data_IF_697075779009
#
_entry.id   IF_697075779009
#
_cell.length_a   1.000
_cell.length_b   1.000
_cell.length_c   1.000
_cell.angle_alpha   90.00
_cell.angle_beta   90.00
_cell.angle_gamma   90.00
#
_symmetry.space_group_name_H-M   'P 1'
#
loop_
_entity.id
_entity.type
_entity.pdbx_description
1 polymer ?
#
# COMPACT_ATOMS: atom_id res chain seq x y z
N UNK A 1 17.71 31.12 -26.94
CA UNK A 1 18.68 31.81 -27.50
C UNK A 1 19.53 30.28 -27.54
N UNK A 2 20.16 30.15 -28.90
CA UNK A 2 21.31 28.92 -28.90
C UNK A 2 22.22 29.47 -28.64
N UNK A 3 23.31 29.40 -27.78
CA UNK A 3 24.79 29.11 -27.57
C UNK A 3 25.65 28.75 -28.32
N UNK A 4 26.53 29.44 -28.64
CA UNK A 4 27.62 29.12 -29.91
C UNK A 4 27.96 28.15 -29.36
N UNK A 5 28.74 26.71 -29.77
CA UNK A 5 29.57 25.90 -29.57
C UNK A 5 30.96 26.34 -29.99
N UNK A 6 31.97 26.85 -29.13
CA UNK A 6 33.37 26.74 -29.59
C UNK A 6 33.78 25.91 -29.98
N UNK A 7 34.31 25.58 -31.37
CA UNK A 7 34.99 24.67 -31.88
C UNK A 7 36.89 25.59 -31.50
N UNK A 8 37.83 24.45 -30.39
CA UNK A 8 39.00 25.21 -30.47
C UNK A 8 39.99 23.99 -31.51
N UNK A 9 40.40 24.85 -32.18
CA UNK A 9 41.55 23.85 -33.38
C UNK A 9 42.69 23.63 -32.70
N UNK A 10 43.13 22.35 -32.07
CA UNK A 10 44.42 22.06 -31.65
C UNK A 10 45.38 21.58 -32.80
N UNK A 11 46.79 22.13 -32.75
CA UNK A 11 48.09 22.43 -33.69
C UNK A 11 48.03 21.29 -34.75
N UNK A 12 48.50 21.51 -35.77
CA UNK A 12 49.51 20.68 -36.87
C UNK A 12 50.50 20.17 -36.20
N UNK A 13 50.89 18.64 -35.89
CA UNK A 13 52.02 18.12 -36.24
C UNK A 13 52.85 17.81 -37.42
N UNK A 14 54.00 17.42 -37.38
CA UNK A 14 54.35 17.54 -38.11
C UNK A 14 54.72 16.56 -39.62
N UNK A 15 53.49 16.37 -39.48
CA UNK A 15 53.09 14.97 -40.89
C UNK A 15 51.91 15.55 -41.25
N UNK A 16 51.19 16.43 -41.57
CA UNK A 16 50.18 16.92 -42.02
C UNK A 16 48.65 16.55 -41.89
N UNK A 17 48.40 15.62 -40.71
CA UNK A 17 47.24 14.70 -40.60
C UNK A 17 46.27 15.75 -39.81
N UNK A 18 45.32 16.32 -40.33
CA UNK A 18 44.38 16.80 -38.91
C UNK A 18 43.35 15.60 -38.01
N UNK A 19 43.78 15.84 -36.78
CA UNK A 19 42.68 14.97 -35.98
C UNK A 19 41.79 15.73 -35.85
N UNK A 20 40.79 15.50 -35.65
CA UNK A 20 39.40 15.88 -35.46
C UNK A 20 39.17 15.43 -34.30
N UNK A 21 39.11 16.22 -33.66
CA UNK A 21 38.73 15.58 -32.15
C UNK A 21 36.96 15.96 -31.95
N UNK A 22 36.16 14.65 -32.20
CA UNK A 22 34.62 14.52 -32.00
C UNK A 22 35.08 14.83 -30.24
N UNK A 23 34.03 16.38 -29.99
CA UNK A 23 33.44 16.30 -28.75
C UNK A 23 32.34 14.74 -28.68
N UNK A 24 32.11 13.34 -27.26
CA UNK A 24 31.74 13.03 -26.99
C UNK A 24 29.93 13.39 -27.15
N UNK A 25 29.20 13.50 -28.14
CA UNK A 25 28.22 13.34 -27.98
C UNK A 25 27.39 12.61 -27.25
N UNK A 26 26.56 13.28 -25.99
CA UNK A 26 26.15 12.37 -24.94
C UNK A 26 24.86 12.69 -25.74
N UNK A 27 24.58 11.59 -25.94
CA UNK A 27 22.91 11.18 -26.24
C UNK A 27 21.94 11.07 -24.92
N UNK A 28 21.32 11.91 -24.34
CA UNK A 28 20.37 11.95 -23.09
C UNK A 28 19.30 10.94 -23.74
N UNK A 29 19.32 9.91 -23.55
CA UNK A 29 17.70 9.53 -23.75
C UNK A 29 16.97 9.88 -23.07
N UNK A 30 15.61 10.13 -23.35
CA UNK A 30 14.84 10.77 -22.69
C UNK A 30 14.41 9.43 -21.55
N UNK A 31 13.84 10.23 -20.54
CA UNK A 31 13.77 9.24 -19.44
C UNK A 31 12.37 8.72 -19.20
N UNK A 32 11.57 9.12 -19.94
CA UNK A 32 9.80 9.19 -20.31
C UNK A 32 9.71 9.05 -21.58
N UNK A 33 9.00 7.94 -21.97
CA UNK A 33 8.72 7.62 -23.54
C UNK A 33 6.78 7.75 -23.33
N UNK A 34 6.42 8.61 -23.78
CA UNK A 34 4.85 8.22 -23.65
C UNK A 34 4.37 7.31 -25.01
N UNK A 35 3.49 6.25 -24.61
CA UNK A 35 2.69 5.54 -24.87
C UNK A 35 1.06 5.91 -24.92
N UNK A 36 0.32 5.27 -25.68
CA UNK A 36 -0.60 6.04 -25.88
C UNK A 36 -1.77 5.36 -24.23
N UNK A 37 -1.41 4.83 -23.91
CA UNK A 37 -2.14 3.75 -22.74
C UNK A 37 -1.22 4.08 -21.36
N UNK A 38 0.35 4.66 -21.17
CA UNK A 38 1.11 4.70 -20.30
C UNK A 38 2.02 5.31 -20.70
N UNK A 39 2.92 6.08 -19.32
CA UNK A 39 4.33 5.97 -18.96
C UNK A 39 5.28 5.40 -19.19
N UNK A 40 5.90 5.04 -20.28
CA UNK A 40 7.27 4.30 -19.64
C UNK A 40 8.36 4.94 -19.37
N UNK A 41 9.11 5.09 -17.72
CA UNK A 41 10.02 5.72 -17.13
C UNK A 41 11.23 4.43 -16.81
N UNK A 42 12.28 5.21 -17.84
CA UNK A 42 13.45 4.49 -17.68
C UNK A 42 14.24 5.20 -16.41
N UNK A 43 14.54 4.71 -15.14
CA UNK A 43 15.31 5.32 -14.26
C UNK A 43 16.88 5.25 -14.73
N UNK A 44 17.70 6.62 -14.43
CA UNK A 44 19.06 6.45 -14.31
C UNK A 44 19.90 5.57 -14.22
N UNK A 45 20.90 5.69 -13.85
CA UNK A 45 21.74 4.96 -13.17
C UNK A 45 22.01 5.57 -11.83
N UNK A 46 21.76 7.29 -11.89
CA UNK A 46 22.41 7.50 -10.58
C UNK A 46 20.87 7.76 -9.40
N UNK A 47 19.78 7.59 -10.52
CA UNK A 47 18.94 7.06 -9.45
C UNK A 47 18.46 5.99 -8.73
N UNK A 48 19.17 4.90 -9.63
CA UNK A 48 18.89 3.40 -9.04
C UNK A 48 19.89 3.74 -7.80
N UNK A 49 21.38 3.78 -8.46
CA UNK A 49 22.10 3.74 -6.89
C UNK A 49 21.97 4.75 -6.05
N UNK A 50 21.06 5.78 -6.03
CA UNK A 50 21.16 6.49 -5.18
C UNK A 50 19.46 6.07 -4.29
N UNK A 51 18.86 5.37 -4.78
CA UNK A 51 17.50 4.56 -4.24
C UNK A 51 17.66 3.27 -3.29
N UNK A 52 17.16 3.66 -2.23
CA UNK A 52 17.25 2.43 -1.43
C UNK A 52 16.13 0.98 -1.26
N UNK A 53 14.93 1.60 -2.08
CA UNK A 53 14.16 0.69 -2.42
C UNK A 53 13.03 0.99 -3.56
N UNK A 54 12.67 0.61 -4.26
CA UNK A 54 11.26 0.45 -4.75
C UNK A 54 10.72 1.77 -5.09
N UNK A 55 10.17 1.95 -3.31
CA UNK A 55 9.25 3.09 -2.86
C UNK A 55 10.10 4.56 -3.03
N UNK A 56 10.89 4.12 -2.73
CA UNK A 56 12.43 5.29 -2.53
C UNK A 56 12.92 5.87 -3.97
N UNK A 57 12.57 5.01 -4.80
CA UNK A 57 12.75 5.07 -6.32
C UNK A 57 11.45 6.08 -6.80
N UNK A 58 10.80 5.81 -6.65
CA UNK A 58 9.48 6.28 -6.57
C UNK A 58 9.15 7.76 -5.97
N UNK A 59 9.26 8.00 -5.15
CA UNK A 59 9.49 9.33 -4.36
C UNK A 59 10.33 10.29 -5.21
N UNK A 60 11.75 9.51 -5.54
CA UNK A 60 12.88 10.74 -6.55
C UNK A 60 12.59 10.51 -8.09
N UNK A 61 11.36 10.05 -8.54
CA UNK A 61 10.83 9.79 -9.78
C UNK A 61 9.88 10.85 -10.09
N UNK A 62 9.12 11.93 -8.93
CA UNK A 62 8.11 12.84 -9.10
C UNK A 62 7.19 12.21 -9.66
N UNK A 63 6.45 11.64 -9.94
CA UNK A 63 5.30 11.24 -10.97
C UNK A 63 4.14 12.46 -10.81
N UNK A 64 3.77 12.81 -12.56
CA UNK A 64 2.72 13.62 -12.05
C UNK A 64 1.59 13.16 -11.29
N UNK A 65 0.81 13.77 -10.64
CA UNK A 65 -0.49 13.50 -9.75
C UNK A 65 -0.15 12.67 -9.11
N UNK A 66 0.99 11.47 -8.17
CA UNK A 66 1.75 11.03 -7.26
C UNK A 66 2.16 11.68 -6.39
N UNK A 67 1.67 11.00 -5.03
CA UNK A 67 2.58 11.21 -3.90
C UNK A 67 2.77 10.56 -3.10
N UNK A 68 4.32 10.52 -2.94
CA UNK A 68 4.54 9.21 -2.21
C UNK A 68 5.23 9.76 -0.45
N UNK A 69 4.44 9.32 0.40
CA UNK A 69 5.41 9.18 1.57
C UNK A 69 5.37 8.22 2.03
N UNK A 70 7.13 8.03 2.00
CA UNK A 70 7.73 7.06 2.66
C UNK A 70 7.75 6.40 3.87
N UNK A 71 7.60 7.54 4.93
CA UNK A 71 6.97 7.34 6.44
C UNK A 71 6.06 6.25 6.81
N UNK A 72 5.08 6.84 6.07
CA UNK A 72 3.71 6.28 6.28
C UNK A 72 3.88 4.83 5.52
N UNK A 73 4.08 4.63 4.55
CA UNK A 73 4.06 3.85 3.00
C UNK A 73 3.19 4.12 2.40
N UNK A 74 2.28 5.51 2.42
CA UNK A 74 1.26 6.17 1.61
C UNK A 74 1.55 6.32 0.18
N UNK A 75 0.47 5.98 -0.53
CA UNK A 75 1.10 6.42 -2.25
C UNK A 75 -0.95 6.87 -2.50
N UNK A 76 -0.50 8.17 -2.74
CA UNK A 76 -1.79 8.76 -3.05
C UNK A 76 -1.71 9.53 -4.58
N UNK A 77 -3.26 9.52 -5.34
CA UNK A 77 -3.16 11.06 -6.53
C UNK A 77 -3.72 11.92 -5.68
N UNK A 78 -3.71 13.06 -6.53
CA UNK A 78 -3.98 14.69 -6.00
C UNK A 78 -5.83 14.42 -6.37
N UNK A 79 -6.15 13.28 -6.26
CA UNK A 79 -7.90 13.12 -6.53
C UNK A 79 -8.47 12.08 -5.69
N UNK A 80 -7.58 12.08 -4.49
CA UNK A 80 -7.72 10.66 -3.47
C UNK A 80 -8.02 9.69 -3.80
N UNK A 81 -8.09 9.30 -4.77
CA UNK A 81 -7.95 7.91 -5.84
C UNK A 81 -7.54 6.79 -5.68
N UNK A 82 -7.25 5.18 -5.56
CA UNK A 82 -6.34 4.62 -5.56
C UNK A 82 -5.51 4.46 -6.46
N UNK A 83 -4.41 4.45 -5.59
CA UNK A 83 -3.34 3.86 -6.81
C UNK A 83 -2.90 2.37 -6.53
N UNK A 84 -2.89 1.72 -7.36
CA UNK A 84 -3.06 0.27 -7.50
C UNK A 84 -1.54 -0.27 -8.03
N UNK A 85 -0.44 -0.85 -7.05
CA UNK A 85 0.83 -0.91 -7.21
C UNK A 85 1.08 -2.44 -7.90
N UNK A 86 1.71 -2.90 -8.77
CA UNK A 86 2.19 -3.44 -9.82
C UNK A 86 3.89 -3.87 -10.05
N UNK A 87 3.97 -5.40 -9.95
CA UNK A 87 5.38 -5.71 -10.26
C UNK A 87 5.05 -7.10 -11.54
N UNK A 88 5.39 -6.77 -12.65
CA UNK A 88 5.44 -7.94 -13.82
C UNK A 88 4.17 -8.21 -14.11
N UNK A 89 3.35 -6.53 -14.23
CA UNK A 89 1.51 -7.06 -14.42
C UNK A 89 0.92 -7.19 -12.93
N UNK A 90 1.67 -8.11 -12.16
CA UNK A 90 1.32 -8.82 -10.76
C UNK A 90 0.70 -7.59 -9.81
N UNK A 91 -0.69 -7.63 -9.02
CA UNK A 91 -0.89 -6.41 -8.34
C UNK A 91 0.01 -6.88 -6.76
N UNK A 92 0.72 -5.92 -6.37
CA UNK A 92 1.09 -6.14 -5.06
C UNK A 92 0.90 -5.33 -3.85
N UNK A 93 1.60 -5.58 -2.84
CA UNK A 93 1.73 -4.26 -1.60
C UNK A 93 2.33 -3.10 -1.87
N UNK A 94 2.27 -1.97 -1.03
CA UNK A 94 3.53 -1.41 -0.58
C UNK A 94 4.69 -1.88 -0.05
N UNK A 95 4.94 -3.23 0.61
CA UNK A 95 5.83 -3.53 1.52
C UNK A 95 6.30 -4.76 0.16
N UNK A 96 5.63 -4.75 -0.53
CA UNK A 96 6.67 -5.80 -1.80
C UNK A 96 7.61 -4.45 -2.76
N UNK A 97 7.10 -3.44 -2.51
CA UNK A 97 7.56 -2.44 -3.55
C UNK A 97 8.59 -1.99 -2.72
N UNK A 98 8.46 -1.86 -1.30
CA UNK A 98 9.82 -1.40 -0.25
C UNK A 98 10.90 -2.25 -0.20
N UNK A 99 10.42 -3.87 -0.87
CA UNK A 99 11.49 -4.50 -0.35
C UNK A 99 11.92 -4.57 -1.84
N UNK A 100 11.56 -3.96 -2.95
CA UNK A 100 11.94 -3.98 -4.09
C UNK A 100 13.63 -3.27 -4.02
N UNK A 101 14.19 -4.65 -4.92
CA UNK A 101 16.18 -3.76 -5.17
C UNK A 101 16.20 -2.80 -6.17
N UNK A 102 16.33 -1.54 -5.58
CA UNK A 102 16.42 -0.21 -7.01
C UNK A 102 17.67 -0.75 -8.65
N UNK A 103 18.15 -1.93 -8.02
CA UNK A 103 19.39 -2.45 -9.48
C UNK A 103 18.36 -3.73 -9.99
N UNK A 104 17.22 -4.12 -9.12
CA UNK A 104 16.42 -4.91 -10.26
C UNK A 104 16.00 -4.59 -11.08
N UNK A 105 15.77 -2.79 -11.16
CA UNK A 105 14.12 -2.03 -11.68
C UNK A 105 14.41 -2.11 -12.81
N UNK A 106 14.10 -2.36 -14.06
CA UNK A 106 14.19 -2.36 -15.77
C UNK A 106 13.81 -0.72 -16.10
N UNK A 107 12.31 -0.70 -15.44
CA UNK A 107 11.74 0.27 -15.95
C UNK A 107 10.27 0.22 -15.20
N UNK A 108 9.60 1.70 -15.24
CA UNK A 108 8.54 1.66 -14.68
C UNK A 108 7.72 2.10 -15.68
N UNK A 109 6.27 1.57 -15.87
CA UNK A 109 4.83 1.82 -16.28
C UNK A 109 4.12 2.26 -15.60
N UNK A 110 4.03 3.84 -16.19
CA UNK A 110 2.78 4.38 -15.22
C UNK A 110 1.51 5.04 -16.07
N UNK A 111 0.29 4.12 -15.38
CA UNK A 111 -0.75 4.83 -16.34
C UNK A 111 -1.73 5.94 -15.47
N UNK A 112 -1.75 6.41 -15.94
CA UNK A 112 -2.12 7.76 -14.81
C UNK A 112 -3.89 7.97 -15.67
N UNK A 113 -4.29 7.21 -16.28
CA UNK A 113 -5.68 7.12 -16.76
C UNK A 113 -5.53 5.60 -16.67
N UNK A 114 -6.16 4.72 -16.12
CA UNK A 114 -6.34 3.24 -16.66
C UNK A 114 -7.37 2.81 -16.60
N UNK A 115 -7.36 2.21 -17.72
CA UNK A 115 -8.43 1.26 -18.79
C UNK A 115 -9.31 0.83 -17.56
N UNK A 116 -10.28 0.10 -18.38
CA UNK A 116 -11.48 -0.88 -16.90
C UNK A 116 -10.93 -2.27 -16.38
N UNK A 117 -9.77 -2.68 -16.70
CA UNK A 117 -8.59 -3.90 -16.87
C UNK A 117 -8.49 -3.92 -15.45
N UNK A 118 -7.81 -2.41 -14.88
CA UNK A 118 -7.65 -1.86 -13.79
C UNK A 118 -8.63 -1.92 -12.68
N UNK A 119 -9.81 -1.72 -12.68
CA UNK A 119 -10.89 -1.90 -11.79
C UNK A 119 -10.97 -0.24 -11.74
N UNK A 120 -11.25 0.36 -10.37
CA UNK A 120 -11.51 1.36 -9.98
C UNK A 120 -9.94 2.19 -9.83
N UNK A 121 -9.30 2.02 -10.20
CA UNK A 121 -7.81 2.64 -9.80
C UNK A 121 -7.60 4.18 -10.24
N UNK A 122 -7.27 4.31 -9.76
CA UNK A 122 -7.36 6.31 -10.19
C UNK A 122 -6.02 6.35 -11.18
N UNK A 123 -5.00 5.48 -10.79
CA UNK A 123 -3.35 5.06 -10.89
C UNK A 123 -3.13 3.97 -11.33
N UNK A 124 -1.66 3.91 -11.81
CA UNK A 124 -1.60 2.37 -11.69
C UNK A 124 -0.03 2.17 -12.05
N UNK A 125 0.80 2.10 -11.05
CA UNK A 125 2.41 2.03 -11.28
C UNK A 125 2.81 0.37 -11.25
N UNK A 126 3.22 0.06 -12.04
CA UNK A 126 3.69 -0.95 -13.04
C UNK A 126 5.28 -1.24 -12.95
N UNK A 127 6.20 -1.68 -12.04
CA UNK A 127 7.54 -2.14 -11.81
C UNK A 127 8.09 -2.99 -12.62
N UNK A 128 8.52 -2.65 -13.75
CA UNK A 128 9.18 -3.85 -14.42
C UNK A 128 10.15 -4.26 -14.36
N UNK A 129 10.54 -5.48 -13.88
CA UNK A 129 12.12 -6.11 -13.34
C UNK A 129 12.77 -6.74 -14.78
N UNK A 130 14.01 -6.78 -14.04
CA UNK A 130 15.36 -7.37 -15.25
C UNK A 130 14.56 -8.84 -14.85
N UNK A 131 14.80 -9.67 -15.87
CA UNK A 131 14.35 -10.99 -16.31
C UNK A 131 16.07 -11.95 -16.13
N UNK A 132 15.95 -12.17 -14.72
CA UNK A 132 16.87 -12.84 -13.75
C UNK A 132 16.70 -14.46 -14.06
N UNK A 133 17.47 -15.42 -14.94
CA UNK A 133 17.19 -17.09 -15.00
C UNK A 133 17.47 -17.85 -13.62
N UNK A 134 18.40 -17.19 -12.99
CA UNK A 134 18.03 -17.91 -11.33
C UNK A 134 18.93 -16.80 -10.47
N UNK A 135 18.24 -16.50 -9.32
CA UNK A 135 18.82 -16.01 -7.99
C UNK A 135 17.90 -15.47 -7.17
N UNK A 136 17.87 -14.81 -5.88
CA UNK A 136 16.75 -14.53 -5.09
C UNK A 136 17.75 -12.87 -4.66
N UNK A 137 17.20 -12.37 -3.49
CA UNK A 137 16.90 -11.38 -2.59
C UNK A 137 16.19 -11.51 -1.56
N UNK A 138 16.88 -10.66 -0.33
CA UNK A 138 16.03 -10.94 0.75
C UNK A 138 16.66 -9.36 1.72
N UNK A 139 15.26 -8.56 1.91
CA UNK A 139 16.02 -7.04 2.64
C UNK A 139 14.60 -7.05 3.52
N UNK A 140 15.09 -6.47 4.64
CA UNK A 140 14.62 -6.66 5.89
C UNK A 140 14.86 -4.78 6.05
N UNK A 141 13.48 -4.54 7.39
CA UNK A 141 13.62 -3.35 7.91
C UNK A 141 12.96 -2.87 9.46
N UNK A 142 13.79 -2.13 10.50
CA UNK A 142 13.14 -2.62 11.71
C UNK A 142 13.61 -0.77 12.05
N UNK A 143 12.14 -0.53 12.37
CA UNK A 143 12.07 1.52 12.81
C UNK A 143 11.49 0.97 14.21
N UNK A 144 12.11 1.63 15.65
CA UNK A 144 11.58 1.20 16.96
C UNK A 144 11.94 2.77 17.35
N UNK A 145 10.41 3.37 17.94
CA UNK A 145 11.00 4.51 18.85
C UNK A 145 10.31 3.90 20.17
N UNK A 146 11.21 4.26 21.45
CA UNK A 146 10.79 4.08 22.73
C UNK A 146 10.95 4.86 23.06
N UNK A 147 9.67 5.24 24.39
CA UNK A 147 9.97 5.80 25.01
C UNK A 147 9.56 5.30 27.14
N UNK A 148 9.48 6.11 27.33
CA UNK A 148 8.79 6.29 28.96
C UNK A 148 7.51 5.46 29.07
N UNK A 149 6.62 6.05 28.30
CA UNK A 149 5.05 5.88 28.01
C UNK A 149 4.84 5.14 26.40
N UNK A 150 5.54 5.66 25.50
CA UNK A 150 5.12 4.71 23.88
C UNK A 150 6.22 3.78 23.09
N UNK A 151 5.95 3.17 22.87
CA UNK A 151 6.19 2.10 22.10
C UNK A 151 5.92 2.08 20.66
N UNK A 152 6.28 2.27 19.87
CA UNK A 152 6.49 1.78 18.15
C UNK A 152 7.40 1.10 17.96
N UNK A 153 6.99 0.17 16.89
CA UNK A 153 7.45 -0.94 16.43
C UNK A 153 6.81 -0.76 15.41
N UNK A 154 7.72 -1.13 13.75
CA UNK A 154 7.31 -1.51 12.30
C UNK A 154 8.85 -2.55 12.23
N UNK A 155 8.56 -3.61 11.94
CA UNK A 155 9.08 -4.29 11.66
C UNK A 155 8.90 -5.24 10.62
N UNK A 156 9.94 -5.31 9.02
CA UNK A 156 9.61 -5.75 8.10
C UNK A 156 10.64 -6.84 7.48
N UNK A 157 10.31 -7.99 7.15
CA UNK A 157 11.58 -9.24 6.13
C UNK A 157 10.56 -9.24 4.62
N UNK A 158 11.40 -9.26 3.82
CA UNK A 158 10.80 -9.89 2.68
C UNK A 158 12.15 -10.77 1.86
N UNK A 159 12.03 -11.60 1.03
CA UNK A 159 12.61 -12.65 0.36
C UNK A 159 12.10 -12.75 -0.83
N UNK A 160 12.85 -13.08 -2.15
CA UNK A 160 12.04 -13.38 -3.28
C UNK A 160 13.27 -14.01 -3.86
N UNK A 161 12.72 -15.35 -4.67
CA UNK A 161 13.56 -16.22 -5.61
C UNK A 161 13.23 -16.41 -6.90
N UNK A 162 13.74 -16.39 -7.86
CA UNK A 162 13.50 -16.67 -9.00
C UNK A 162 14.01 -17.77 -9.36
N UNK A 163 13.52 -18.53 -10.42
CA UNK A 163 14.07 -19.98 -11.19
C UNK A 163 13.63 -20.07 -12.36
N UNK A 164 14.24 -20.18 -13.97
CA UNK A 164 13.56 -20.27 -15.15
C UNK A 164 12.44 -19.22 -15.04
N UNK A 165 11.10 -19.71 -15.46
CA UNK A 165 9.88 -19.17 -15.26
C UNK A 165 9.00 -18.78 -13.94
N UNK A 166 9.74 -19.08 -13.08
CA UNK A 166 9.08 -19.22 -11.10
C UNK A 166 9.90 -18.36 -10.80
N UNK A 167 8.92 -17.58 -9.78
CA UNK A 167 9.09 -16.37 -9.04
C UNK A 167 8.47 -17.16 -8.21
N UNK A 168 8.78 -17.41 -6.63
CA UNK A 168 8.23 -16.99 -5.09
C UNK A 168 8.53 -15.75 -4.22
N UNK A 169 7.74 -15.05 -3.89
CA UNK A 169 8.23 -14.04 -3.13
C UNK A 169 7.60 -14.53 -1.53
N UNK A 170 8.19 -13.81 -0.32
CA UNK A 170 6.98 -13.97 0.83
C UNK A 170 7.66 -12.74 1.58
N UNK A 171 6.92 -12.24 2.09
CA UNK A 171 6.99 -10.87 2.99
C UNK A 171 6.48 -11.17 4.66
N UNK A 172 6.48 -10.39 5.66
CA UNK A 172 6.17 -10.52 6.61
C UNK A 172 6.59 -8.47 7.62
N UNK A 173 5.39 -8.12 7.95
CA UNK A 173 5.81 -6.96 8.54
C UNK A 173 4.82 -6.89 9.67
N UNK A 174 4.96 -6.51 10.55
CA UNK A 174 5.01 -6.44 12.17
C UNK A 174 4.56 -5.19 12.56
N UNK A 175 3.46 -4.68 12.75
CA UNK A 175 3.57 -3.32 13.35
C UNK A 175 2.98 -3.13 14.76
N UNK A 176 3.64 -2.93 16.08
CA UNK A 176 2.94 -2.17 17.14
C UNK A 176 3.15 -1.26 17.46
N UNK A 177 2.12 -0.39 18.07
CA UNK A 177 1.98 0.73 18.92
C UNK A 177 1.15 0.39 20.48
N UNK A 178 1.76 0.71 21.06
CA UNK A 178 1.16 1.32 22.28
C UNK A 178 2.20 2.38 23.56
N UNK A 179 1.07 3.16 24.48
CA UNK A 179 1.07 3.63 25.16
C UNK A 179 0.09 3.95 25.78
N UNK A 180 0.13 5.43 26.57
CA UNK A 180 -0.63 5.94 27.20
C UNK A 180 -1.14 7.05 26.61
N UNK A 181 -2.38 6.79 26.84
CA UNK A 181 -2.92 8.21 26.60
C UNK A 181 -4.17 9.13 27.24
N UNK A 182 -4.48 10.46 27.57
CA UNK A 182 -5.33 10.88 28.24
C UNK A 182 -5.95 11.64 27.58
N UNK A 183 -7.34 11.37 28.10
CA UNK A 183 -8.42 12.49 27.06
C UNK A 183 -8.81 13.68 28.00
N UNK A 184 -8.68 14.66 27.16
CA UNK A 184 -9.47 15.79 28.48
C UNK A 184 -10.71 16.70 27.09
N UNK A 185 -11.87 17.05 27.22
CA UNK A 185 -12.52 17.86 26.86
C UNK A 185 -13.19 18.70 27.34
N UNK A 186 -13.47 20.28 27.18
CA UNK A 186 -14.24 21.01 27.82
C UNK A 186 -14.85 21.52 26.46
N UNK A 187 -16.18 21.48 26.85
CA UNK A 187 -17.44 21.45 25.80
C UNK A 187 -18.02 22.54 26.75
N UNK A 188 -18.58 23.46 25.94
CA UNK A 188 -19.65 24.25 26.09
C UNK A 188 -21.29 24.25 25.25
N UNK A 189 -22.20 24.14 25.32
CA UNK A 189 -23.47 24.00 24.58
C UNK A 189 -23.69 24.90 25.15
N UNK A 190 -24.46 25.97 24.39
CA UNK A 190 -24.92 27.36 24.86
C UNK A 190 -26.50 27.11 24.06
N UNK A 191 -27.92 26.88 24.80
CA UNK A 191 -28.97 27.30 24.77
C UNK A 191 -29.76 28.53 25.00
N UNK A 192 -31.02 28.60 24.21
CA UNK A 192 -31.77 30.48 24.19
C UNK A 192 -32.30 30.56 26.09
N UNK A 193 -31.94 29.65 26.58
CA UNK A 193 -32.27 29.37 28.32
C UNK A 193 -31.41 29.43 28.96
N UNK A 194 -30.40 28.82 28.77
CA UNK A 194 -29.74 28.29 29.94
C UNK A 194 -27.84 28.04 29.02
N UNK A 195 -26.22 27.33 29.21
CA UNK A 195 -26.10 27.40 29.42
C UNK A 195 -25.41 25.63 30.23
N UNK A 196 -24.85 24.14 29.44
CA UNK A 196 -24.52 23.87 29.98
C UNK A 196 -22.79 23.20 30.05
N UNK A 197 -21.85 23.59 30.88
CA UNK A 197 -20.78 23.40 30.37
C UNK A 197 -20.01 22.30 31.13
N UNK A 198 -19.60 21.26 30.27
CA UNK A 198 -18.73 19.83 30.58
C UNK A 198 -17.65 19.86 30.43
N UNK A 199 -16.86 19.03 31.86
CA UNK A 199 -15.28 19.59 31.42
C UNK A 199 -15.11 17.56 32.19
N UNK A 200 -14.48 16.98 30.87
CA UNK A 200 -14.20 15.52 30.99
C UNK A 200 -12.49 15.92 31.13
N UNK A 201 -12.18 15.17 32.51
CA UNK A 201 -10.58 15.11 32.80
C UNK A 201 -10.38 13.58 32.85
N UNK A 202 -9.60 12.98 32.24
CA UNK A 202 -9.16 11.55 31.57
C UNK A 202 -7.85 11.64 32.71
N UNK A 203 -7.73 10.16 33.23
CA UNK A 203 -6.61 9.40 33.49
C UNK A 203 -5.79 8.70 32.51
N UNK A 204 -4.75 8.83 32.34
CA UNK A 204 -4.02 8.25 31.41
C UNK A 204 -4.09 6.42 31.27
N UNK A 205 -4.19 6.16 30.11
CA UNK A 205 -5.08 4.50 29.78
C UNK A 205 -4.64 4.27 28.51
N UNK A 206 -4.36 2.81 28.64
CA UNK A 206 -3.62 2.11 28.01
C UNK A 206 -4.08 1.93 26.37
N UNK A 207 -3.07 2.44 25.46
CA UNK A 207 -3.75 1.72 24.25
C UNK A 207 -2.88 0.97 23.47
N UNK A 208 -3.16 -0.22 23.13
CA UNK A 208 -1.89 -1.34 22.20
C UNK A 208 -2.54 -1.80 21.37
N UNK A 209 -2.42 -1.37 19.75
CA UNK A 209 -2.69 -2.33 18.49
C UNK A 209 -1.59 -2.78 18.04
N UNK A 210 -1.80 -4.15 17.63
CA UNK A 210 -0.87 -5.02 16.66
C UNK A 210 -1.29 -5.42 15.32
N UNK A 211 -0.62 -5.38 14.67
CA UNK A 211 -1.02 -5.59 12.94
C UNK A 211 0.17 -6.61 12.62
N UNK A 212 -0.27 -7.71 12.09
CA UNK A 212 0.46 -8.69 11.65
C UNK A 212 0.27 -8.44 10.16
N UNK A 213 0.80 -8.32 8.98
CA UNK A 213 0.42 -8.54 7.58
C UNK A 213 1.66 -9.69 7.20
N UNK A 214 1.33 -10.79 6.53
CA UNK A 214 1.94 -11.74 5.47
C UNK A 214 1.75 -12.01 4.23
N UNK A 215 2.23 -11.83 3.27
CA UNK A 215 1.80 -12.60 1.87
C UNK A 215 2.79 -13.47 1.23
N UNK A 216 2.30 -14.81 0.65
CA UNK A 216 2.99 -15.77 -0.02
C UNK A 216 2.52 -15.10 -1.61
N UNK A 217 3.40 -14.92 -2.29
CA UNK A 217 3.35 -14.91 -3.79
C UNK A 217 3.80 -15.80 -4.73
N UNK A 218 3.35 -16.54 -5.36
CA UNK A 218 4.05 -17.42 -6.81
C UNK A 218 3.52 -16.93 -8.14
N UNK A 219 4.50 -16.41 -8.99
CA UNK A 219 4.46 -16.61 -10.36
C UNK A 219 5.19 -17.55 -11.16
N UNK A 220 4.13 -17.87 -12.11
CA UNK A 220 4.78 -18.63 -13.15
C UNK A 220 4.90 -18.04 -14.56
N UNK A 221 5.64 -17.39 -15.22
CA UNK A 221 5.04 -16.74 -16.52
C UNK A 221 6.45 -17.16 -17.63
N UNK A 222 5.80 -17.28 -18.53
CA UNK A 222 6.60 -16.97 -20.21
C UNK A 222 6.09 -16.05 -20.77
N UNK A 223 6.98 -15.02 -21.33
CA UNK A 223 6.85 -13.25 -21.72
C UNK A 223 6.15 -13.91 -23.05
N UNK A 224 5.04 -13.39 -23.47
CA UNK A 224 4.36 -13.36 -24.38
C UNK A 224 3.71 -13.99 -24.85
N UNK A 225 2.94 -15.46 -23.86
CA UNK A 225 2.45 -16.57 -23.73
C UNK A 225 1.20 -16.85 -22.74
N UNK A 226 2.10 -16.43 -21.50
CA UNK A 226 0.77 -16.90 -20.15
C UNK A 226 1.39 -16.11 -19.07
N UNK A 227 0.81 -15.84 -18.14
CA UNK A 227 1.04 -15.16 -16.55
C UNK A 227 0.25 -16.29 -15.95
N UNK A 228 0.54 -17.20 -14.93
CA UNK A 228 -0.61 -17.63 -13.45
C UNK A 228 0.32 -16.98 -12.59
N UNK A 229 -0.33 -16.28 -11.82
CA UNK A 229 -0.05 -15.77 -10.51
C UNK A 229 -0.63 -16.10 -8.94
N UNK A 230 -0.30 -16.71 -7.96
CA UNK A 230 -0.98 -17.31 -6.84
C UNK A 230 -0.74 -16.76 -5.66
N UNK A 231 -1.61 -15.67 -4.96
CA UNK A 231 -1.41 -14.86 -4.45
C UNK A 231 -2.06 -15.27 -2.50
N UNK A 232 -1.65 -15.11 -1.54
CA UNK A 232 -1.93 -15.64 -0.20
C UNK A 232 -1.33 -14.87 0.48
N UNK A 233 -2.83 -13.76 1.18
CA UNK A 233 -2.25 -12.71 2.04
C UNK A 233 -3.06 -13.11 3.59
N UNK A 234 -2.52 -12.60 4.73
CA UNK A 234 -3.16 -12.88 5.78
C UNK A 234 -2.52 -11.37 6.53
N UNK A 235 -3.87 -11.05 7.24
CA UNK A 235 -3.50 -10.07 7.84
C UNK A 235 -4.50 -10.65 9.35
N UNK A 236 -3.34 -10.19 10.31
CA UNK A 236 -3.79 -10.38 12.26
C UNK A 236 -4.19 -8.64 12.36
N UNK A 237 -5.26 -8.43 12.68
CA UNK A 237 -4.77 -7.28 13.47
C UNK A 237 -5.76 -7.86 14.69
N UNK A 238 -4.86 -7.27 16.10
CA UNK A 238 -5.12 -6.94 17.50
C UNK A 238 -4.82 -6.20 18.40
N UNK A 239 -6.12 -5.95 18.79
CA UNK A 239 -6.19 -4.56 19.46
C UNK A 239 -6.32 -4.68 20.91
N UNK A 240 -5.48 -5.45 21.95
CA UNK A 240 -6.28 -5.71 23.10
C UNK A 240 -7.06 -4.29 24.49
N UNK A 241 -6.06 -3.16 23.37
CA UNK A 241 -7.08 -1.81 24.27
C UNK A 241 -7.02 -0.85 22.63
N UNK A 242 -7.97 -0.19 22.81
CA UNK A 242 -8.55 0.44 22.18
C UNK A 242 -8.23 1.93 21.64
N UNK A 243 -7.92 2.83 20.84
CA UNK A 243 -7.07 3.97 20.88
C UNK A 243 -8.15 5.22 21.62
N UNK A 244 -9.91 4.53 21.48
CA UNK A 244 -10.64 5.63 22.24
C UNK A 244 -10.70 5.18 23.58
N UNK A 245 -10.12 3.85 24.15
CA UNK A 245 -10.48 4.00 25.69
C UNK A 245 -10.13 4.95 26.59
N UNK A 246 -11.03 4.94 27.34
CA UNK A 246 -10.73 6.30 28.62
C UNK A 246 -11.18 5.75 29.45
N UNK A 247 -10.79 6.65 30.90
CA UNK A 247 -11.49 6.34 32.45
C UNK A 247 -11.14 7.65 32.62
N UNK A 248 -11.92 7.76 33.05
CA UNK A 248 -12.15 9.78 33.24
C UNK A 248 -13.36 9.99 34.31
N UNK A 249 -13.39 11.43 34.60
CA UNK A 249 -14.60 11.75 35.81
C UNK A 249 -14.88 13.25 34.63
N UNK A 250 -16.48 12.88 34.25
CA UNK A 250 -17.24 14.07 33.46
C UNK A 250 -17.99 14.93 35.04
N UNK A 251 -17.63 16.34 34.31
CA UNK A 251 -17.73 17.20 35.58
C UNK A 251 -19.20 17.95 34.39
N UNK A 252 -20.26 18.42 35.18
CA UNK A 252 -21.21 19.02 34.51
C UNK A 252 -21.78 20.35 34.95
N UNK A 253 -22.09 21.48 35.00
CA UNK A 253 -22.61 22.51 35.54
C UNK A 253 -24.01 22.24 36.22
N UNK A 254 -24.78 21.55 35.79
CA UNK A 254 -26.04 20.86 36.82
C UNK A 254 -25.81 19.95 37.94
N UNK A 255 -24.95 19.44 38.20
CA UNK A 255 -24.39 18.15 38.89
C UNK A 255 -22.65 19.11 40.07
N UNK A 256 -22.90 18.72 41.13
CA UNK A 256 -21.47 18.75 42.17
C UNK A 256 -20.45 17.55 41.94
N UNK A 257 -21.27 16.58 41.56
CA UNK A 257 -21.07 15.37 41.46
C UNK A 257 -20.58 14.80 40.78
N UNK A 258 -19.25 14.57 40.22
CA UNK A 258 -18.91 13.20 38.67
C UNK A 258 -19.33 12.48 38.87
N UNK A 259 -19.85 12.06 37.00
CA UNK A 259 -19.80 11.13 36.48
C UNK A 259 -18.28 10.14 36.25
N UNK A 260 -17.66 9.50 36.81
CA UNK A 260 -16.51 8.41 36.39
C UNK A 260 -16.97 7.23 35.09
N UNK A 261 -16.45 7.73 34.40
CA UNK A 261 -16.34 6.81 33.14
C UNK A 261 -15.59 5.74 32.94
N UNK A 262 -15.49 5.00 32.15
CA UNK A 262 -14.82 3.67 32.03
C UNK A 262 -15.39 3.15 30.17
N UNK A 263 -14.11 3.35 29.62
CA UNK A 263 -14.52 2.97 28.40
C UNK A 263 -13.17 2.18 27.77
N UNK A 264 -13.80 0.73 27.22
CA UNK A 264 -12.69 -0.52 27.49
C UNK A 264 -13.32 -0.97 25.78
N UNK A 265 -12.46 -1.10 24.57
CA UNK A 265 -13.05 -2.14 23.82
C UNK A 265 -11.47 -2.46 23.45
N UNK A 266 -11.59 -4.07 22.90
CA UNK A 266 -11.19 -5.15 22.73
C UNK A 266 -11.44 -5.36 20.75
N UNK A 267 -10.48 -5.63 19.93
CA UNK A 267 -10.97 -5.78 18.81
C UNK A 267 -10.12 -7.07 18.40
N UNK A 268 -10.22 -8.16 17.54
CA UNK A 268 -9.12 -9.12 16.86
C UNK A 268 -10.09 -9.34 15.21
N UNK A 269 -9.06 -9.35 14.29
CA UNK A 269 -9.68 -9.51 12.85
C UNK A 269 -8.15 -10.61 12.55
N UNK A 270 -8.86 -11.46 11.52
CA UNK A 270 -8.70 -12.07 11.28
C UNK A 270 -8.63 -12.79 9.53
N UNK A 271 -8.10 -11.81 8.52
CA UNK A 271 -8.67 -11.76 7.69
C UNK A 271 -7.53 -12.54 6.27
N UNK A 272 -7.03 -14.15 6.18
CA UNK A 272 -6.73 -14.87 5.49
C UNK A 272 -7.52 -14.11 4.10
N UNK A 273 -6.49 -14.11 2.56
CA UNK A 273 -7.62 -14.52 1.08
C UNK A 273 -6.50 -14.72 0.46
N UNK A 274 -7.11 -15.48 -0.57
CA UNK A 274 -6.27 -16.04 -1.83
C UNK A 274 -6.85 -15.63 -3.51
N UNK A 275 -5.66 -15.06 -3.85
CA UNK A 275 -5.98 -14.63 -5.57
C UNK A 275 -5.53 -15.40 -6.13
N UNK A 276 -5.63 -15.96 -7.31
CA UNK A 276 -5.05 -16.65 -8.51
C UNK A 276 -6.11 -15.71 -9.18
N UNK A 277 -5.03 -15.36 -10.28
CA UNK A 277 -4.73 -15.27 -11.61
C UNK A 277 -4.17 -15.94 -12.49
N UNK A 278 -4.78 -16.01 -13.91
CA UNK A 278 -4.12 -16.20 -14.83
C UNK A 278 -4.31 -15.59 -16.22
N UNK A 279 -3.50 -15.88 -17.21
CA UNK A 279 -3.73 -15.05 -18.40
C UNK A 279 -2.98 -15.91 -19.53
N UNK A 280 -3.56 -15.86 -20.59
CA UNK A 280 -3.09 -16.58 -21.93
C UNK A 280 -3.39 -15.88 -23.08
N UNK A 281 -2.09 -15.71 -23.54
CA UNK A 281 -2.35 -14.50 -24.74
C UNK A 281 -2.36 -15.84 -26.23
N UNK A 282 -2.87 -15.47 -26.87
CA UNK A 282 -3.59 -16.51 -27.67
C UNK A 282 -2.97 -16.02 -29.30
N UNK A 283 -3.16 -16.21 -30.42
CA UNK A 283 -2.60 -15.93 -31.83
C UNK A 283 -3.30 -14.52 -32.26
N UNK A 284 -3.03 -13.93 -32.72
CA UNK A 284 -4.02 -12.66 -33.45
C UNK A 284 -4.59 -11.64 -32.50
N UNK A 285 -3.67 -11.08 -31.90
CA UNK A 285 -3.77 -9.92 -30.42
C UNK A 285 -4.87 -10.43 -29.90
N UNK A 286 -4.91 -11.56 -29.22
CA UNK A 286 -5.85 -12.41 -28.34
C UNK A 286 -5.48 -12.64 -26.92
N UNK A 287 -6.56 -12.35 -25.83
CA UNK A 287 -6.27 -12.67 -24.92
C UNK A 287 -7.10 -13.19 -23.95
N UNK A 288 -6.82 -14.39 -23.11
CA UNK A 288 -7.75 -14.75 -22.21
C UNK A 288 -7.69 -14.86 -20.81
N UNK A 289 -8.03 -14.21 -19.99
CA UNK A 289 -7.67 -13.66 -18.61
C UNK A 289 -8.86 -14.16 -17.40
N UNK A 290 -8.41 -15.11 -16.34
CA UNK A 290 -8.98 -15.43 -15.24
C UNK A 290 -8.57 -14.93 -13.95
N UNK A 291 -9.40 -14.71 -13.08
CA UNK A 291 -9.30 -14.17 -11.75
C UNK A 291 -10.32 -15.11 -10.98
N UNK A 292 -10.02 -15.74 -9.82
CA UNK A 292 -10.28 -16.15 -8.29
C UNK A 292 -9.82 -15.64 -7.58
N UNK A 293 -11.15 -15.11 -6.79
CA UNK A 293 -10.85 -14.15 -5.24
C UNK A 293 -11.27 -14.90 -4.49
N UNK A 294 -10.79 -15.83 -3.02
CA UNK A 294 -11.40 -15.86 -2.04
C UNK A 294 -11.09 -15.58 -0.82
N UNK A 295 -11.77 -14.70 -0.25
CA UNK A 295 -11.31 -13.95 1.77
C UNK A 295 -11.89 -14.45 2.24
N UNK A 296 -11.72 -14.46 3.47
CA UNK A 296 -12.66 -15.37 4.72
C UNK A 296 -12.12 -13.86 5.97
N UNK A 297 -13.33 -13.58 6.68
CA UNK A 297 -13.22 -12.54 7.75
C UNK A 297 -14.01 -13.17 9.04
N UNK A 298 -12.84 -13.15 9.80
CA UNK A 298 -13.18 -13.39 11.34
C UNK A 298 -12.85 -12.37 12.23
N UNK A 299 -14.43 -11.50 12.45
CA UNK A 299 -13.84 -10.33 13.92
C UNK A 299 -14.72 -10.97 14.84
N UNK A 300 -14.12 -9.88 15.60
CA UNK A 300 -14.45 -10.28 17.12
C UNK A 300 -14.21 -8.94 17.66
N UNK A 301 -15.06 -8.10 18.33
CA UNK A 301 -15.26 -6.87 18.80
C UNK A 301 -16.02 -6.61 20.20
N UNK A 302 -15.47 -6.47 21.34
CA UNK A 302 -15.97 -6.20 22.83
C UNK A 302 -16.16 -5.34 23.15
N UNK A 303 -17.16 -4.44 24.08
CA UNK A 303 -16.86 -3.07 24.38
C UNK A 303 -17.36 -2.85 25.69
N UNK A 304 -16.87 -2.61 26.49
CA UNK A 304 -17.25 -2.78 28.22
C UNK A 304 -17.30 -1.01 28.17
N UNK A 305 -18.64 -0.51 28.44
CA UNK A 305 -18.90 0.48 29.17
C UNK A 305 -19.92 1.07 30.43
N UNK A 306 -18.63 1.98 31.37
CA UNK A 306 -19.72 1.73 32.40
C UNK A 306 -19.94 3.50 32.96
N UNK A 307 -20.78 4.03 33.19
CA UNK A 307 -20.76 5.26 34.12
C UNK A 307 -21.23 4.77 35.69
N UNK A 308 -20.42 5.60 36.32
CA UNK A 308 -20.32 5.48 37.71
C UNK A 308 -20.76 7.16 38.60
N UNK A 309 -22.10 7.30 39.40
CA UNK A 309 -22.36 8.30 39.77
C UNK A 309 -22.80 7.92 41.67
N UNK A 310 -22.17 8.55 42.17
CA UNK A 310 -22.40 8.73 43.54
C UNK A 310 -24.25 8.90 44.08
N UNK A 311 -25.39 7.86 44.32
CA UNK A 311 -26.55 8.61 44.19
C UNK A 311 -27.30 8.17 43.33
N UNK A 312 -26.82 7.75 42.59
CA UNK A 312 -27.43 7.21 41.14
C UNK A 312 -27.42 6.19 40.58
N UNK A 313 -28.13 5.31 40.05
CA UNK A 313 -28.08 4.29 39.02
C UNK A 313 -26.75 3.78 38.46
N UNK A 314 -25.98 2.64 38.58
CA UNK A 314 -25.06 2.83 37.60
C UNK A 314 -25.61 2.94 35.92
N UNK A 315 -24.71 2.68 34.83
CA UNK A 315 -25.46 2.82 33.40
C UNK A 315 -23.83 1.42 33.00
N UNK A 316 -23.80 0.42 32.83
CA UNK A 316 -23.56 -0.63 32.60
C UNK A 316 -24.08 -1.06 30.67
N UNK A 317 -22.87 -0.76 29.96
CA UNK A 317 -23.33 -1.95 28.52
C UNK A 317 -21.80 -2.49 28.38
N UNK A 318 -22.34 -3.35 28.07
CA UNK A 318 -21.71 -4.47 28.07
C UNK A 318 -21.69 -5.04 25.76
N UNK A 319 -21.11 -4.90 25.07
CA UNK A 319 -21.58 -5.17 23.75
C UNK A 319 -20.30 -6.39 23.50
N UNK A 320 -20.77 -7.28 22.83
CA UNK A 320 -19.98 -8.33 22.13
C UNK A 320 -20.52 -8.93 20.96
N UNK A 321 -19.58 -8.21 20.02
CA UNK A 321 -19.99 -8.62 18.30
C UNK A 321 -18.83 -9.10 17.99
N UNK A 322 -19.58 -11.00 17.60
CA UNK A 322 -18.55 -12.01 16.54
C UNK A 322 -18.95 -11.53 15.16
N UNK A 323 -18.32 -11.94 13.97
CA UNK A 323 -18.56 -11.99 12.60
C UNK A 323 -17.93 -12.70 12.30
N UNK A 324 -18.19 -13.39 10.63
CA UNK A 324 -17.56 -14.29 10.13
C UNK A 324 -18.45 -13.92 8.32
N UNK A 325 -17.29 -13.68 7.58
CA UNK A 325 -17.97 -13.52 6.47
C UNK A 325 -17.11 -14.25 5.56
N UNK A 326 -17.60 -15.40 4.91
CA UNK A 326 -16.93 -15.54 3.31
C UNK A 326 -16.89 -14.59 1.87
N UNK A 327 -16.11 -14.39 1.22
CA UNK A 327 -16.65 -14.04 -0.05
C UNK A 327 -15.35 -14.65 -1.18
N UNK A 328 -16.72 -15.07 -2.45
CA UNK A 328 -15.81 -15.38 -3.66
C UNK A 328 -16.04 -14.47 -4.86
N UNK A 329 -15.33 -14.01 -5.27
CA UNK A 329 -15.44 -13.83 -6.87
C UNK A 329 -14.50 -14.91 -7.75
N UNK A 330 -15.09 -15.03 -8.71
CA UNK A 330 -14.43 -15.82 -10.41
C UNK A 330 -14.98 -14.50 -11.15
N UNK A 331 -14.40 -14.33 -12.31
CA UNK A 331 -14.37 -13.38 -13.55
C UNK A 331 -13.07 -14.53 -14.75
N UNK A 332 -13.88 -14.48 -15.69
CA UNK A 332 -13.49 -14.11 -17.08
C UNK A 332 -13.26 -13.27 -18.12
N UNK A 333 -12.39 -13.15 -18.83
CA UNK A 333 -12.25 -11.52 -19.26
C UNK A 333 -11.50 -12.36 -20.53
N UNK A 334 -12.12 -11.52 -21.74
CA UNK A 334 -11.57 -12.14 -23.37
C UNK A 334 -10.99 -10.81 -23.70
N UNK A 335 -10.40 -10.56 -24.55
CA UNK A 335 -9.58 -9.43 -24.86
C UNK A 335 -8.88 -9.65 -26.72
N UNK A 336 -9.96 -8.59 -27.27
CA UNK A 336 -9.24 -8.89 -28.77
C UNK A 336 -8.92 -7.29 -29.25
N UNK A 337 -7.38 -7.42 -29.89
CA UNK A 337 -7.36 -5.94 -30.35
C UNK A 337 -7.73 -6.18 -32.21
N UNK A 338 -8.61 -5.00 -32.45
CA UNK A 338 -9.06 -4.82 -33.65
C UNK A 338 -8.62 -3.27 -33.84
N UNK A 339 -7.48 -3.55 -35.23
CA UNK A 339 -7.18 -2.21 -35.82
C UNK A 339 -6.34 -1.16 -34.26
N UNK A 340 -6.94 -0.33 -34.36
CA UNK A 340 -6.61 0.78 -32.91
C UNK A 340 -7.52 0.62 -31.81
N UNK A 341 -8.33 -0.40 -32.12
CA UNK A 341 -9.18 -0.17 -30.75
C UNK A 341 -8.74 -1.78 -30.12
N UNK A 342 -9.78 -1.93 -29.11
CA UNK A 342 -9.70 -3.22 -28.10
C UNK A 342 -11.01 -3.65 -27.70
N UNK A 343 -11.61 -4.75 -28.34
CA UNK A 343 -12.50 -5.13 -27.65
C UNK A 343 -12.46 -6.08 -26.26
N UNK A 344 -13.18 -5.84 -25.27
CA UNK A 344 -12.99 -5.90 -24.29
C UNK A 344 -14.82 -6.92 -23.56
N UNK A 345 -14.60 -8.19 -24.01
CA UNK A 345 -16.07 -8.78 -22.89
C UNK A 345 -15.36 -9.93 -21.89
N UNK A 346 -16.71 -9.84 -20.99
CA UNK A 346 -16.28 -10.96 -19.61
C UNK A 346 -17.35 -11.01 -18.81
N UNK A 347 -17.53 -12.22 -18.33
CA UNK A 347 -18.46 -12.49 -16.80
C UNK A 347 -17.67 -12.44 -16.02
N UNK A 348 -18.27 -12.04 -14.80
CA UNK A 348 -18.01 -11.74 -13.52
C UNK A 348 -18.99 -12.06 -12.62
N UNK A 349 -19.00 -13.68 -11.12
CA UNK A 349 -19.93 -14.04 -10.36
C UNK A 349 -19.21 -13.56 -9.29
N UNK A 350 -20.08 -12.79 -8.40
CA UNK A 350 -19.32 -12.82 -6.94
C UNK A 350 -20.43 -13.23 -5.78
N UNK A 351 -19.98 -14.13 -4.95
CA UNK A 351 -21.29 -14.79 -3.97
C UNK A 351 -20.40 -13.70 -2.11
N UNK A 352 -21.03 -13.74 -1.65
CA UNK A 352 -20.29 -13.20 -0.03
C UNK A 352 -21.59 -14.41 0.66
N UNK A 353 -20.84 -14.64 2.10
CA UNK A 353 -22.06 -15.29 3.46
C UNK A 353 -21.49 -14.17 4.74
N UNK A 354 -22.39 -13.70 4.99
CA UNK A 354 -22.04 -13.28 6.76
C UNK A 354 -23.08 -14.09 7.60
N UNK A 355 -21.89 -13.82 8.71
CA UNK A 355 -22.89 -14.34 10.07
C UNK A 355 -22.33 -13.49 10.84
N UNK A 356 -23.13 -13.02 11.72
CA UNK A 356 -22.69 -12.37 12.67
C UNK A 356 -23.78 -12.34 13.92
N UNK A 357 -22.76 -12.43 15.56
CA UNK A 357 -24.01 -12.56 16.55
C UNK A 357 -23.53 -11.62 17.30
#
# INVERSE_FOLDING_TARGET
>A
MASPSYAQLIAKDSTGVMAISLDEVTIQARSIIEKGDRKVILPTQNQLKMSSSGIDLLGKLQLPRITVDIMSGEITTSGNGEVQLRINGVRVTYTEISSLSPEDILRIEYHDTPGVRYGNAAAVIDYITKNKKAGGSVSGGAIHSLSSNRTSIDDMISGRYNYGKSEISANVRYIQRKGDWTREYDERFIFPDNELHRLETGEPTLFNKKLLTSNLNYTLQEKGKYLFNAQFRYILQDNPAGYEDRKSKLYTSDSDIPVSIYDHTQERNHLPSLDLYYQQNLKNDQRLIFNLVGTYIKSSNTRIYQEKQEGIANTELYSNIAGKKYSLIAEGIYEKKLGQGTLTGGLRHMQSHTDNR
#
